data_IF_577539685090
#
_entry.id   IF_577539685090
#
_cell.length_a   1.000
_cell.length_b   1.000
_cell.length_c   1.000
_cell.angle_alpha   90.00
_cell.angle_beta   90.00
_cell.angle_gamma   90.00
#
_symmetry.space_group_name_H-M   'P 1'
#
loop_
_entity.id
_entity.type
_entity.pdbx_description
1 polymer ?
#
# COMPACT_ATOMS: atom_id res chain seq x y z
N UNK A 1 -27.60 6.52 16.17
CA UNK A 1 -26.27 6.52 15.85
C UNK A 1 -25.53 7.61 15.54
N UNK A 2 -24.44 8.47 15.27
CA UNK A 2 -24.28 9.76 15.07
C UNK A 2 -22.67 9.66 13.74
N UNK A 3 -22.60 10.90 13.29
CA UNK A 3 -22.01 11.32 12.41
C UNK A 3 -20.34 10.36 13.07
N UNK A 4 -19.63 10.11 12.05
CA UNK A 4 -18.02 9.84 12.44
C UNK A 4 -16.81 10.75 12.63
N UNK A 5 -17.19 12.16 11.97
CA UNK A 5 -16.75 13.29 12.27
C UNK A 5 -17.60 13.98 13.24
N UNK A 6 -18.33 13.87 13.82
CA UNK A 6 -18.79 14.02 15.38
C UNK A 6 -18.13 13.29 16.48
N UNK A 7 -18.37 12.31 16.16
CA UNK A 7 -17.87 11.05 17.20
C UNK A 7 -16.24 11.47 17.04
N UNK A 8 -15.72 11.65 16.24
CA UNK A 8 -14.38 12.00 16.22
C UNK A 8 -13.55 13.01 17.13
N UNK A 9 -14.33 14.48 16.53
CA UNK A 9 -14.70 15.79 17.29
C UNK A 9 -14.38 15.01 18.86
N UNK A 10 -15.37 14.70 19.42
CA UNK A 10 -15.91 14.56 20.65
C UNK A 10 -14.46 13.42 21.65
N UNK A 11 -13.63 12.88 20.96
CA UNK A 11 -12.80 12.27 21.76
C UNK A 11 -11.62 12.91 21.99
N UNK A 12 -11.30 12.57 23.72
CA UNK A 12 -10.68 13.10 24.04
C UNK A 12 -9.06 13.09 23.04
N UNK A 13 -8.33 14.21 23.23
CA UNK A 13 -7.28 13.32 22.51
C UNK A 13 -6.07 12.24 22.72
N UNK A 14 -5.95 12.05 24.36
CA UNK A 14 -5.50 10.77 24.05
C UNK A 14 -6.14 9.59 23.59
N UNK A 15 -7.39 9.43 23.60
CA UNK A 15 -7.84 8.56 22.56
C UNK A 15 -8.07 8.66 21.06
N UNK A 16 -7.78 9.70 20.39
CA UNK A 16 -7.38 9.77 19.34
C UNK A 16 -5.87 9.89 18.84
N UNK A 17 -4.96 9.88 19.81
CA UNK A 17 -3.43 9.21 19.73
C UNK A 17 -3.51 7.86 19.87
N UNK A 18 -4.52 7.00 20.46
CA UNK A 18 -4.75 5.81 20.71
C UNK A 18 -4.57 5.20 18.99
N UNK A 19 -5.47 5.65 18.49
CA UNK A 19 -6.46 5.50 17.58
C UNK A 19 -5.27 5.77 16.79
N UNK A 20 -4.29 6.82 16.33
CA UNK A 20 -3.27 6.98 15.37
C UNK A 20 -2.23 6.19 15.57
N UNK A 21 -1.79 5.55 16.96
CA UNK A 21 -0.76 4.44 16.97
C UNK A 21 -1.58 3.23 16.74
N UNK A 22 -2.85 3.06 16.51
CA UNK A 22 -3.16 1.93 16.10
C UNK A 22 -3.19 2.19 14.41
N UNK A 23 -3.48 2.76 13.76
CA UNK A 23 -3.46 2.85 12.34
C UNK A 23 -1.78 3.69 11.75
N UNK A 24 -0.64 3.56 12.83
CA UNK A 24 0.54 3.83 12.15
C UNK A 24 1.00 4.97 11.60
N UNK A 25 -0.56 5.91 12.03
CA UNK A 25 -0.10 7.36 11.33
C UNK A 25 1.42 8.20 12.21
N UNK A 26 1.21 9.32 11.12
CA UNK A 26 2.49 10.04 11.89
C UNK A 26 2.34 10.67 13.44
N UNK A 27 2.91 10.73 14.48
CA UNK A 27 2.76 11.58 15.84
C UNK A 27 2.52 12.79 15.07
N UNK A 28 1.20 13.24 15.12
CA UNK A 28 0.83 14.77 15.17
C UNK A 28 0.66 15.14 16.86
N UNK A 29 1.02 16.62 17.09
CA UNK A 29 0.13 17.20 18.25
C UNK A 29 -0.91 17.91 18.66
N UNK A 30 -1.72 17.76 17.42
CA UNK A 30 -3.20 18.69 17.51
C UNK A 30 -4.03 17.82 17.35
N UNK A 31 -5.43 17.80 18.02
CA UNK A 31 -6.91 16.85 17.94
C UNK A 31 -7.34 17.33 16.43
N UNK A 32 -7.15 18.10 15.70
CA UNK A 32 -7.60 18.35 14.88
C UNK A 32 -6.93 17.78 13.55
N UNK A 33 -5.65 17.76 13.27
CA UNK A 33 -5.11 17.31 12.48
C UNK A 33 -4.96 15.48 12.42
N UNK A 34 -5.33 15.32 13.77
CA UNK A 34 -5.45 13.80 14.33
C UNK A 34 -7.08 13.29 13.37
N UNK A 35 -7.52 14.21 13.79
CA UNK A 35 -9.12 13.84 13.52
C UNK A 35 -9.26 13.94 11.59
N UNK A 36 -8.54 15.09 11.07
CA UNK A 36 -8.50 15.30 9.75
C UNK A 36 -7.38 14.16 8.91
N UNK A 37 -6.86 13.46 9.36
CA UNK A 37 -6.28 12.28 8.90
C UNK A 37 -6.72 11.17 9.11
N UNK A 38 -7.43 10.73 10.56
CA UNK A 38 -8.28 9.38 10.83
C UNK A 38 -9.67 9.42 10.20
N UNK A 39 -10.40 10.59 10.46
CA UNK A 39 -11.82 10.43 9.24
C UNK A 39 -11.45 9.89 7.74
N UNK A 40 -10.63 10.17 6.84
CA UNK A 40 -10.95 9.80 5.41
C UNK A 40 -10.01 8.25 5.69
N UNK A 41 -9.68 8.17 6.58
CA UNK A 41 -8.79 6.64 6.56
C UNK A 41 -10.07 5.87 7.26
N UNK A 42 -10.60 5.73 8.24
CA UNK A 42 -11.44 5.36 8.79
C UNK A 42 -12.62 5.17 7.63
N UNK A 43 -13.34 5.87 6.82
CA UNK A 43 -13.94 6.08 5.42
C UNK A 43 -13.94 5.30 4.79
N UNK A 44 -12.33 4.56 4.38
CA UNK A 44 -12.16 4.03 3.36
C UNK A 44 -12.30 2.66 3.75
N UNK A 45 -12.96 1.65 2.25
CA UNK A 45 -13.41 0.22 2.75
C UNK A 45 -11.89 -0.62 3.21
N UNK A 46 -11.02 -0.44 2.31
CA UNK A 46 -9.81 -1.24 2.53
C UNK A 46 -9.51 -0.98 3.91
N UNK A 47 -8.91 0.36 4.03
CA UNK A 47 -8.70 0.72 5.69
C UNK A 47 -9.37 -0.36 6.70
N UNK A 48 -10.49 -0.09 6.72
CA UNK A 48 -11.58 -1.10 7.59
C UNK A 48 -10.76 -1.96 7.57
N UNK A 49 -11.80 -2.61 6.72
CA UNK A 49 -11.59 -3.97 6.69
C UNK A 49 -10.40 -4.65 6.66
N UNK A 50 -8.70 -3.86 6.66
CA UNK A 50 -7.78 -4.27 7.11
C UNK A 50 -7.71 -4.04 8.85
N UNK A 51 -8.34 -3.19 9.48
CA UNK A 51 -8.48 -2.61 10.51
C UNK A 51 -8.62 -3.90 11.42
N UNK A 52 -9.75 -4.37 11.02
CA UNK A 52 -10.86 -5.72 11.72
C UNK A 52 -10.05 -6.63 11.21
N UNK A 53 -9.26 -6.96 10.01
CA UNK A 53 -8.17 -8.28 10.39
C UNK A 53 -7.23 -8.30 11.05
N UNK A 54 -6.85 -6.94 11.50
CA UNK A 54 -5.75 -7.33 12.29
C UNK A 54 -5.87 -7.21 13.78
N UNK A 55 -7.28 -6.91 14.12
CA UNK A 55 -7.72 -7.07 15.54
C UNK A 55 -7.79 -8.56 15.65
N UNK A 56 -8.54 -9.14 14.38
CA UNK A 56 -9.10 -10.56 14.53
C UNK A 56 -10.86 -11.29 13.91
N UNK A 57 -11.23 -11.92 13.87
CA UNK A 57 -12.39 -12.59 13.55
C UNK A 57 -13.64 -12.03 14.27
N UNK A 58 -13.11 -11.99 15.44
CA UNK A 58 -14.48 -11.62 16.30
C UNK A 58 -14.74 -10.52 16.41
N UNK A 59 -13.89 -9.46 16.00
CA UNK A 59 -13.94 -7.71 15.49
C UNK A 59 -15.04 -7.68 14.83
N UNK A 60 -14.62 -8.85 13.33
CA UNK A 60 -15.70 -8.44 12.16
C UNK A 60 -17.25 -9.32 12.57
N UNK A 61 -16.97 -10.12 13.73
CA UNK A 61 -18.18 -10.22 13.89
C UNK A 61 -18.96 -9.16 14.74
N UNK A 62 -18.39 -8.50 15.70
CA UNK A 62 -18.34 -7.61 16.58
C UNK A 62 -18.81 -6.28 15.79
N UNK A 63 -18.61 -6.10 14.35
CA UNK A 63 -18.93 -4.60 13.55
C UNK A 63 -20.22 -5.04 13.08
N UNK A 64 -20.37 -6.28 12.75
CA UNK A 64 -21.37 -6.61 11.71
C UNK A 64 -22.73 -6.88 12.70
N UNK A 65 -22.09 -7.18 13.90
CA UNK A 65 -23.70 -7.30 14.65
C UNK A 65 -24.02 -5.59 15.07
N UNK A 66 -23.30 -4.70 15.41
CA UNK A 66 -23.45 -3.59 15.83
C UNK A 66 -24.18 -2.68 14.34
N UNK A 67 -23.33 -3.06 13.01
CA UNK A 67 -23.54 -2.45 12.05
C UNK A 67 -25.19 -2.96 11.10
N UNK A 68 -25.83 -4.63 11.96
CA UNK A 68 -26.78 -4.99 11.65
C UNK A 68 -28.03 -4.53 12.63
N UNK A 69 -27.53 -4.36 14.27
CA UNK A 69 -28.53 -4.07 15.11
C UNK A 69 -28.61 -2.17 15.10
N UNK A 70 -28.33 -1.50 14.62
CA UNK A 70 -27.73 0.21 14.43
C UNK A 70 -28.39 0.68 15.83
N UNK A 71 -28.03 -0.42 17.08
CA UNK A 71 -28.36 0.45 18.37
C UNK A 71 -26.95 0.45 19.23
N UNK A 72 -26.92 1.09 20.38
CA UNK A 72 -25.74 0.79 21.11
C UNK A 72 -25.84 -0.09 22.31
N UNK A 73 -25.33 -1.63 22.91
CA UNK A 73 -25.15 -2.42 23.30
C UNK A 73 -23.95 -2.42 24.21
N UNK A 74 -24.61 -2.76 25.73
CA UNK A 74 -23.55 -3.31 26.85
C UNK A 74 -22.22 -4.53 26.05
N UNK A 75 -21.25 -4.21 27.09
CA UNK A 75 -20.16 -5.48 26.83
C UNK A 75 -20.92 -6.93 26.62
N UNK A 76 -21.66 -6.91 27.88
CA UNK A 76 -22.33 -8.26 28.34
C UNK A 76 -23.17 -8.48 27.28
N UNK A 77 -24.41 -7.38 26.71
CA UNK A 77 -25.48 -7.83 25.31
C UNK A 77 -24.41 -8.24 24.40
N UNK A 78 -23.29 -7.78 23.92
CA UNK A 78 -22.29 -8.31 22.51
C UNK A 78 -22.11 -9.62 23.21
N UNK A 79 -21.65 -9.63 24.14
CA UNK A 79 -20.80 -10.90 24.68
C UNK A 79 -22.11 -12.26 24.28
N UNK A 80 -22.90 -11.81 25.06
CA UNK A 80 -24.47 -12.79 24.53
C UNK A 80 -24.71 -12.94 23.25
N UNK A 81 -24.64 -11.95 22.06
CA UNK A 81 -25.44 -11.96 21.07
C UNK A 81 -24.00 -12.79 19.91
N UNK A 82 -22.93 -12.12 20.51
CA UNK A 82 -21.68 -13.09 19.75
C UNK A 82 -22.10 -14.68 20.22
N UNK A 83 -22.82 -15.30 21.48
CA UNK A 83 -22.67 -16.40 21.41
C UNK A 83 -20.96 -16.75 22.15
N UNK A 84 -20.15 -15.29 22.86
CA UNK A 84 -19.19 -15.60 23.19
C UNK A 84 -18.73 -15.20 24.71
N UNK A 85 -18.20 -15.74 25.75
CA UNK A 85 -17.47 -15.47 26.77
C UNK A 85 -17.08 -13.84 27.45
N UNK A 86 -17.80 -13.20 27.99
CA UNK A 86 -17.81 -11.55 28.24
C UNK A 86 -15.87 -11.57 27.91
N UNK A 87 -15.30 -12.21 28.92
CA UNK A 87 -13.97 -11.99 29.09
C UNK A 87 -12.80 -12.26 27.83
N UNK A 88 -13.48 -12.91 26.91
CA UNK A 88 -12.97 -12.84 25.60
C UNK A 88 -13.24 -11.97 24.89
N UNK A 89 -15.04 -10.86 24.58
CA UNK A 89 -15.11 -10.11 24.05
C UNK A 89 -14.09 -8.71 24.53
N UNK A 90 -14.13 -8.69 25.74
CA UNK A 90 -13.85 -7.22 26.32
C UNK A 90 -12.67 -7.04 25.77
N UNK A 91 -11.55 -7.67 25.33
CA UNK A 91 -10.06 -7.11 25.06
C UNK A 91 -10.24 -6.84 23.61
N UNK A 92 -11.70 -7.36 22.57
CA UNK A 92 -11.44 -7.11 21.49
C UNK A 92 -12.52 -5.93 21.29
N UNK A 93 -13.41 -5.55 22.35
CA UNK A 93 -14.00 -4.23 22.44
C UNK A 93 -13.33 -2.97 22.81
N UNK A 94 -12.26 -3.11 23.59
CA UNK A 94 -10.91 -2.58 23.57
C UNK A 94 -10.86 -2.07 22.65
N UNK A 95 -9.64 -3.10 21.70
CA UNK A 95 -9.34 -2.72 20.80
C UNK A 95 -10.05 -2.03 19.36
N UNK A 96 -11.46 -2.24 19.38
CA UNK A 96 -11.82 -1.15 18.01
C UNK A 96 -12.03 -0.25 19.02
N UNK A 97 -12.67 0.58 20.33
CA UNK A 97 -12.58 1.08 20.55
C UNK A 97 -11.23 2.03 20.61
N UNK A 98 -9.98 1.58 20.69
CA UNK A 98 -8.97 2.35 20.72
C UNK A 98 -8.21 2.86 19.34
N UNK A 99 -8.62 1.78 17.79
CA UNK A 99 -8.60 1.88 16.59
C UNK A 99 -10.10 2.69 16.43
N UNK A 100 -10.75 3.64 17.32
CA UNK A 100 -11.77 4.62 16.36
C UNK A 100 -13.25 3.87 15.78
N UNK A 101 -12.97 2.47 15.92
CA UNK A 101 -14.07 2.07 15.24
C UNK A 101 -15.37 1.61 15.75
N UNK A 102 -15.30 1.87 17.01
CA UNK A 102 -16.50 2.11 17.81
C UNK A 102 -16.49 2.72 18.87
N UNK A 103 -17.60 4.19 18.63
CA UNK A 103 -17.84 4.68 19.71
C UNK A 103 -18.44 3.86 21.24
N UNK A 104 -18.05 4.75 22.32
CA UNK A 104 -18.80 4.85 23.68
C UNK A 104 -19.90 6.19 23.96
N UNK A 105 -21.04 5.40 24.73
CA UNK A 105 -21.71 6.36 25.46
C UNK A 105 -21.71 6.25 27.24
N UNK A 106 -22.02 6.73 27.64
CA UNK A 106 -22.65 6.78 29.12
C UNK A 106 -23.86 6.77 29.35
N UNK A 107 -24.48 6.16 29.98
CA UNK A 107 -25.63 5.65 30.19
C UNK A 107 -25.92 5.11 31.89
N UNK A 108 -27.45 5.74 32.44
CA UNK A 108 -27.20 5.54 34.16
C UNK A 108 -27.17 3.73 34.16
N UNK A 109 -26.70 2.88 33.14
CA UNK A 109 -26.68 1.67 33.91
C UNK A 109 -25.56 1.37 32.97
N UNK A 110 -24.26 2.26 32.40
CA UNK A 110 -22.95 2.23 32.22
C UNK A 110 -22.87 2.06 30.64
N UNK A 111 -21.59 1.90 30.22
CA UNK A 111 -20.69 2.79 28.98
C UNK A 111 -21.83 1.64 27.87
N UNK A 112 -22.02 2.30 27.06
CA UNK A 112 -22.97 1.27 25.42
C UNK A 112 -22.21 1.74 24.89
N UNK A 113 -21.61 0.30 23.83
CA UNK A 113 -20.96 0.99 22.64
C UNK A 113 -21.53 0.88 21.62
N UNK A 114 -21.75 1.31 20.67
CA UNK A 114 -22.14 1.61 19.42
C UNK A 114 -20.96 2.17 18.23
N UNK A 115 -21.76 1.78 16.66
CA UNK A 115 -20.98 2.19 15.94
C UNK A 115 -21.69 3.25 14.96
N UNK A 116 -20.58 4.32 14.55
CA UNK A 116 -20.77 5.41 13.87
C UNK A 116 -21.41 5.34 12.62
N UNK A 117 -22.51 6.10 11.82
CA UNK A 117 -23.15 5.94 10.70
C UNK A 117 -22.37 5.25 9.47
N UNK A 118 -21.42 6.62 9.42
CA UNK A 118 -20.72 5.70 8.08
C UNK A 118 -19.72 4.51 7.82
N UNK A 119 -19.30 4.14 9.79
CA UNK A 119 -18.71 2.71 9.61
C UNK A 119 -19.89 1.75 9.55
N UNK A 120 -20.65 2.45 9.84
CA UNK A 120 -21.82 0.65 9.90
C UNK A 120 -22.24 0.63 8.39
N UNK A 121 -22.40 1.54 7.42
CA UNK A 121 -22.64 1.57 6.22
C UNK A 121 -21.32 0.98 5.42
N UNK A 122 -20.52 1.20 5.59
CA UNK A 122 -19.10 0.23 5.22
C UNK A 122 -18.86 -0.74 5.67
N UNK A 123 -19.73 -1.23 6.98
CA UNK A 123 -19.49 -2.76 7.83
C UNK A 123 -20.66 -3.27 7.10
N UNK A 124 -21.50 -2.72 6.29
CA UNK A 124 -22.62 -3.77 5.87
C UNK A 124 -21.76 -3.74 4.19
N UNK A 125 -21.77 -3.05 3.81
CA UNK A 125 -21.01 -3.50 2.52
C UNK A 125 -19.65 -4.54 2.60
N UNK A 126 -18.85 -3.83 3.65
CA UNK A 126 -18.24 -5.54 3.45
C UNK A 126 -18.67 -6.80 3.69
N UNK A 127 -19.83 -6.37 5.01
CA UNK A 127 -19.90 -8.14 4.99
C UNK A 127 -20.97 -8.57 3.48
N UNK A 128 -21.31 -7.46 2.81
CA UNK A 128 -21.99 -8.41 1.55
C UNK A 128 -21.01 -8.51 0.87
N UNK A 129 -19.58 -7.88 0.53
CA UNK A 129 -18.62 -8.27 -0.08
C UNK A 129 -17.84 -9.89 -0.02
N UNK A 130 -18.15 -10.46 1.49
CA UNK A 130 -17.93 -11.52 1.85
C UNK A 130 -19.18 -12.78 2.13
N UNK A 131 -20.18 -12.39 2.47
CA UNK A 131 -21.18 -12.87 1.90
C UNK A 131 -21.12 -13.82 0.35
N UNK A 132 -20.44 -13.04 -0.39
CA UNK A 132 -20.39 -13.10 -1.60
C UNK A 132 -19.11 -12.56 -2.37
N UNK A 133 -18.29 -13.61 -2.30
CA UNK A 133 -16.54 -13.53 -2.42
C UNK A 133 -15.95 -13.63 -3.68
N UNK A 134 -15.50 -12.55 -4.33
CA UNK A 134 -14.53 -12.75 -5.43
C UNK A 134 -13.97 -13.63 -6.36
N UNK A 135 -14.53 -14.55 -7.07
CA UNK A 135 -12.99 -15.36 -7.70
C UNK A 135 -11.55 -14.88 -8.51
N UNK A 136 -11.25 -15.61 -8.54
CA UNK A 136 -9.78 -15.82 -9.29
C UNK A 136 -10.13 -15.18 -10.66
N UNK A 137 -11.31 -15.79 -11.25
CA UNK A 137 -12.15 -15.88 -12.81
C UNK A 137 -13.09 -15.01 -12.71
N UNK A 138 -13.59 -14.25 -11.71
CA UNK A 138 -14.03 -12.80 -11.92
C UNK A 138 -14.01 -11.78 -12.87
N UNK A 139 -14.54 -11.60 -14.02
CA UNK A 139 -14.92 -10.94 -15.35
C UNK A 139 -14.55 -9.29 -14.59
N UNK A 140 -14.17 -8.71 -15.35
CA UNK A 140 -13.91 -6.85 -15.59
C UNK A 140 -15.87 -6.31 -14.83
N UNK A 141 -16.34 -6.87 -15.29
CA UNK A 141 -17.54 -6.55 -15.26
C UNK A 141 -18.30 -6.36 -13.81
N UNK A 142 -18.28 -7.67 -13.39
CA UNK A 142 -17.84 -8.60 -12.08
C UNK A 142 -17.52 -7.54 -10.81
N UNK A 143 -15.56 -7.30 -10.95
CA UNK A 143 -14.95 -6.34 -10.21
C UNK A 143 -15.49 -5.38 -10.45
N UNK A 144 -15.54 -4.57 -12.11
CA UNK A 144 -16.35 -2.68 -11.43
C UNK A 144 -17.56 -2.92 -10.87
N UNK A 145 -18.87 -3.85 -10.72
CA UNK A 145 -20.02 -3.71 -9.79
C UNK A 145 -19.53 -3.82 -8.64
N UNK A 146 -18.56 -3.90 -8.20
CA UNK A 146 -18.37 -4.35 -6.91
C UNK A 146 -18.24 -2.46 -6.35
N UNK A 147 -17.59 -1.86 -7.15
CA UNK A 147 -17.20 -0.47 -6.51
C UNK A 147 -18.14 1.01 -6.82
N UNK A 148 -18.92 1.50 -6.02
CA UNK A 148 -19.36 2.45 -5.75
C UNK A 148 -19.45 3.29 -6.87
N UNK A 149 -20.38 4.28 -7.25
CA UNK A 149 -20.04 5.07 -8.51
C UNK A 149 -18.91 6.12 -8.65
N UNK A 150 -18.81 6.09 -7.00
CA UNK A 150 -17.73 7.44 -6.64
C UNK A 150 -16.31 7.12 -7.05
N UNK A 151 -16.28 5.21 -6.38
CA UNK A 151 -15.09 4.92 -6.32
C UNK A 151 -14.81 4.59 -8.51
N UNK A 152 -15.81 4.13 -8.86
CA UNK A 152 -15.61 3.80 -10.55
C UNK A 152 -15.04 5.23 -11.36
N UNK A 153 -15.59 6.46 -10.88
CA UNK A 153 -15.22 7.37 -11.60
C UNK A 153 -13.92 8.07 -10.78
N UNK A 154 -13.48 7.68 -9.79
CA UNK A 154 -12.45 8.21 -9.49
C UNK A 154 -11.57 7.11 -10.06
N UNK A 155 -11.76 5.74 -9.97
CA UNK A 155 -10.77 4.93 -11.12
C UNK A 155 -10.54 5.29 -12.54
N UNK A 156 -11.87 5.70 -13.06
CA UNK A 156 -11.76 6.19 -14.89
C UNK A 156 -11.23 7.41 -14.92
N UNK A 157 -10.99 8.37 -14.14
CA UNK A 157 -10.66 9.83 -13.76
C UNK A 157 -8.73 8.98 -14.07
N UNK A 158 -8.21 8.59 -12.89
CA UNK A 158 -6.94 8.22 -12.83
C UNK A 158 -6.81 7.36 -14.34
N UNK A 159 -7.51 6.66 -14.91
CA UNK A 159 -7.40 5.91 -16.49
C UNK A 159 -7.04 6.81 -16.92
N UNK A 160 -7.37 7.90 -16.68
CA UNK A 160 -7.76 9.53 -18.20
C UNK A 160 -9.19 9.47 -18.46
N UNK A 161 -9.98 9.10 -18.47
CA UNK A 161 -11.51 9.78 -18.39
C UNK A 161 -11.40 10.89 -17.72
N UNK A 162 -11.90 12.01 -19.06
CA UNK A 162 -12.45 13.10 -18.07
C UNK A 162 -14.27 13.01 -17.49
N UNK A 163 -13.62 12.80 -16.12
CA UNK A 163 -15.09 12.92 -15.64
C UNK A 163 -15.82 14.18 -15.52
N UNK A 164 -17.01 14.38 -15.73
CA UNK A 164 -18.06 15.41 -15.48
C UNK A 164 -18.72 15.50 -14.13
N UNK A 165 -18.64 15.89 -13.27
CA UNK A 165 -19.08 15.53 -11.82
C UNK A 165 -21.06 15.58 -12.53
N UNK A 166 -21.76 15.05 -11.99
CA UNK A 166 -23.39 14.60 -12.29
C UNK A 166 -23.42 14.55 -13.93
N UNK A 167 -22.68 14.54 -15.17
CA UNK A 167 -23.03 14.30 -16.31
C UNK A 167 -21.96 12.51 -16.60
N UNK A 168 -21.53 12.32 -16.03
CA UNK A 168 -20.30 10.97 -16.71
C UNK A 168 -21.09 10.27 -16.17
N UNK A 169 -21.63 9.16 -16.69
CA UNK A 169 -22.65 7.92 -16.08
C UNK A 169 -21.45 7.07 -15.58
N UNK A 170 -22.59 5.79 -14.86
CA UNK A 170 -22.11 4.50 -14.51
C UNK A 170 -21.38 4.34 -15.56
N UNK A 171 -22.39 3.88 -16.63
CA UNK A 171 -22.10 3.21 -17.86
C UNK A 171 -21.36 3.41 -18.59
N UNK A 172 -20.94 4.95 -19.10
CA UNK A 172 -19.65 5.38 -19.64
C UNK A 172 -18.62 4.96 -19.07
N UNK A 173 -18.15 5.51 -17.84
CA UNK A 173 -16.90 4.63 -16.88
C UNK A 173 -17.32 3.08 -16.96
N UNK A 174 -17.84 2.42 -16.49
CA UNK A 174 -17.66 0.65 -16.98
C UNK A 174 -16.96 0.45 -18.20
N UNK A 175 -17.80 1.03 -18.95
CA UNK A 175 -17.52 1.02 -20.95
C UNK A 175 -15.73 1.22 -21.05
N UNK A 176 -15.43 2.24 -20.47
CA UNK A 176 -14.05 2.96 -20.34
C UNK A 176 -13.44 2.09 -19.83
N UNK A 177 -13.54 1.84 -18.37
CA UNK A 177 -12.99 1.24 -17.89
C UNK A 177 -12.09 -0.71 -18.13
N UNK A 178 -13.76 -1.07 -18.85
CA UNK A 178 -13.65 -2.02 -19.63
C UNK A 178 -12.81 -2.27 -20.75
N UNK A 179 -12.45 -1.06 -21.73
CA UNK A 179 -11.53 -0.93 -22.99
C UNK A 179 -10.00 -0.91 -21.68
N UNK A 180 -9.98 -0.25 -21.14
CA UNK A 180 -8.39 0.40 -20.74
C UNK A 180 -7.97 -0.37 -19.54
N UNK A 181 -8.39 -1.22 -18.56
CA UNK A 181 -8.14 -2.20 -18.05
C UNK A 181 -7.51 -3.64 -19.00
N UNK A 182 -7.99 -3.74 -20.00
CA UNK A 182 -7.41 -4.30 -21.02
C UNK A 182 -6.18 -4.35 -21.67
N UNK A 183 -5.97 -3.06 -21.93
CA UNK A 183 -4.79 -2.58 -22.53
C UNK A 183 -3.24 -2.83 -22.02
N UNK A 184 -2.72 -3.63 -22.22
CA UNK A 184 -1.20 -4.58 -21.94
C UNK A 184 -0.19 -3.47 -21.92
N UNK A 185 -0.52 -2.12 -22.84
CA UNK A 185 0.58 -1.04 -23.08
C UNK A 185 0.57 -0.44 -21.54
N UNK A 186 -0.75 0.14 -21.30
CA UNK A 186 -1.52 1.31 -20.00
C UNK A 186 -1.01 0.20 -18.76
N UNK A 187 -1.04 -0.88 -18.58
CA UNK A 187 -0.57 -1.76 -17.57
C UNK A 187 0.47 -2.03 -17.19
N UNK A 188 1.35 -1.67 -18.35
CA UNK A 188 2.92 -1.52 -18.15
C UNK A 188 3.42 -0.02 -17.28
N UNK A 189 2.95 0.72 -18.05
CA UNK A 189 2.89 2.33 -17.79
C UNK A 189 2.63 2.00 -15.87
N UNK A 190 1.29 1.76 -15.58
CA UNK A 190 0.95 1.86 -14.22
C UNK A 190 1.87 1.08 -13.65
N UNK A 191 2.44 -0.39 -13.86
CA UNK A 191 3.28 -1.03 -13.31
C UNK A 191 4.43 -0.17 -12.94
N UNK A 192 5.25 0.55 -13.70
CA UNK A 192 6.54 1.12 -13.70
C UNK A 192 6.45 2.79 -12.74
N UNK A 193 5.06 3.05 -12.67
CA UNK A 193 4.57 4.25 -11.85
C UNK A 193 4.48 3.68 -10.42
N UNK A 194 4.52 2.21 -10.45
CA UNK A 194 4.24 1.57 -8.48
C UNK A 194 5.75 2.05 -7.87
N UNK A 195 5.28 1.95 -6.29
CA UNK A 195 6.26 1.96 -5.29
C UNK A 195 6.77 0.89 -5.56
N UNK A 196 8.31 0.79 -5.07
CA UNK A 196 9.14 -0.21 -4.80
C UNK A 196 8.35 -1.80 -4.13
N UNK A 197 7.76 -1.09 -3.46
CA UNK A 197 6.60 -2.05 -1.91
C UNK A 197 5.44 -2.71 -2.88
N UNK A 198 4.95 -1.46 -3.60
CA UNK A 198 3.39 -2.14 -4.43
C UNK A 198 4.10 -3.17 -5.43
N UNK A 199 4.91 -2.71 -5.85
CA UNK A 199 5.69 -3.91 -6.82
C UNK A 199 6.13 -5.04 -6.32
N UNK A 200 6.41 -5.01 -5.14
CA UNK A 200 6.95 -6.29 -4.47
C UNK A 200 5.67 -7.03 -4.14
N UNK A 201 4.51 -6.54 -3.77
CA UNK A 201 3.39 -7.00 -3.10
C UNK A 201 2.85 -7.31 -4.35
N UNK A 202 3.02 -6.58 -5.54
CA UNK A 202 1.99 -6.88 -6.71
C UNK A 202 2.43 -8.37 -7.14
N UNK A 203 3.77 -8.33 -7.39
CA UNK A 203 4.62 -9.46 -8.14
C UNK A 203 4.53 -11.02 -7.17
N UNK A 204 4.96 -11.22 -6.07
CA UNK A 204 3.91 -11.46 -4.88
C UNK A 204 2.15 -12.62 -5.15
N UNK A 205 1.38 -11.92 -5.53
CA UNK A 205 -0.02 -11.86 -5.91
C UNK A 205 0.08 -12.40 -7.52
N UNK A 206 0.97 -12.18 -8.09
CA UNK A 206 0.83 -12.37 -9.55
C UNK A 206 1.97 -13.47 -9.73
N UNK A 207 2.75 -14.57 -8.63
CA UNK A 207 3.23 -15.64 -8.69
C UNK A 207 2.41 -16.87 -8.03
N UNK A 208 1.56 -15.85 -7.01
CA UNK A 208 0.06 -16.75 -6.31
C UNK A 208 -0.86 -17.05 -7.54
N UNK A 209 -1.41 -18.26 -7.77
CA UNK A 209 -2.56 -18.09 -8.54
C UNK A 209 -4.04 -18.30 -7.26
N UNK A 210 -3.85 -18.02 -6.23
CA UNK A 210 -4.51 -18.26 -5.24
C UNK A 210 -4.97 -16.58 -4.18
N UNK A 211 -5.97 -16.25 -3.89
CA UNK A 211 -6.07 -15.10 -3.58
C UNK A 211 -4.92 -15.62 -1.78
N UNK A 212 -4.34 -14.27 -1.42
CA UNK A 212 -3.46 -14.11 -0.40
C UNK A 212 -3.99 -13.71 0.68
N UNK A 213 -3.75 -14.44 2.17
CA UNK A 213 -4.38 -14.08 2.96
C UNK A 213 -4.07 -12.84 4.11
N UNK A 214 -4.37 -11.75 4.55
CA UNK A 214 -3.86 -10.58 4.88
C UNK A 214 -3.48 -11.25 6.41
N UNK A 215 -3.75 -11.85 6.80
CA UNK A 215 -3.05 -12.48 8.04
C UNK A 215 -1.37 -13.12 7.86
N UNK A 216 -1.02 -13.05 7.00
CA UNK A 216 0.19 -13.85 6.66
C UNK A 216 0.99 -12.60 6.51
N UNK A 217 0.75 -11.92 5.84
CA UNK A 217 1.01 -10.63 5.54
C UNK A 217 1.30 -9.65 6.75
N UNK A 218 0.52 -9.51 7.57
CA UNK A 218 0.32 -9.12 9.07
C UNK A 218 1.47 -9.43 9.94
N UNK A 219 1.77 -11.11 9.58
CA UNK A 219 2.80 -11.87 10.36
C UNK A 219 3.90 -11.68 10.06
N UNK A 220 3.84 -11.07 9.03
CA UNK A 220 5.37 -11.26 8.36
C UNK A 220 6.03 -9.83 9.03
N UNK A 221 7.35 -10.28 9.33
CA UNK A 221 8.00 -9.23 10.29
C UNK A 221 9.11 -7.84 8.76
N UNK A 222 8.94 -8.24 7.74
CA UNK A 222 9.21 -7.19 7.12
C UNK A 222 8.35 -6.36 6.59
N UNK A 223 7.28 -6.30 6.83
CA UNK A 223 5.75 -5.23 6.80
C UNK A 223 5.29 -4.69 7.88
N UNK A 224 5.60 -3.54 8.26
CA UNK A 224 4.86 -2.53 9.18
C UNK A 224 2.99 -2.43 8.71
N UNK A 225 2.29 -2.31 9.60
CA UNK A 225 0.95 -2.61 9.34
C UNK A 225 0.64 -0.76 8.64
N UNK A 226 1.76 0.26 8.85
CA UNK A 226 1.72 1.35 8.36
C UNK A 226 2.03 1.05 6.64
N UNK A 227 2.95 0.41 6.38
CA UNK A 227 3.35 0.51 5.07
C UNK A 227 2.47 -0.68 4.73
N UNK A 228 2.13 -1.68 4.67
CA UNK A 228 1.03 -2.55 4.14
C UNK A 228 0.20 -2.24 3.99
N UNK A 229 -0.92 -1.04 4.76
CA UNK A 229 -1.94 -0.95 4.52
C UNK A 229 -1.60 0.76 3.35
N UNK A 230 -0.50 1.23 3.13
CA UNK A 230 -0.41 2.59 2.40
C UNK A 230 -0.11 1.51 0.58
N UNK A 231 0.64 0.26 0.83
CA UNK A 231 1.08 -0.52 -0.38
C UNK A 231 0.11 -0.92 -0.91
N UNK A 232 -1.08 -1.24 -0.30
CA UNK A 232 -2.75 -1.97 -0.70
C UNK A 232 -3.62 -0.67 -1.36
N UNK A 233 -3.06 0.06 -0.62
CA UNK A 233 -4.45 1.34 -0.92
C UNK A 233 -3.55 1.96 -2.20
N UNK A 234 -2.51 1.90 -2.39
CA UNK A 234 -2.05 2.42 -3.86
C UNK A 234 -2.13 1.15 -4.72
N UNK A 235 -2.02 -0.26 -4.47
CA UNK A 235 -2.53 -1.48 -5.63
C UNK A 235 -4.41 -1.15 -6.24
N UNK A 236 -5.08 -0.99 -4.78
CA UNK A 236 -6.37 -0.90 -4.83
C UNK A 236 -6.76 0.36 -5.82
N UNK A 237 -6.23 1.52 -5.58
CA UNK A 237 -6.28 2.82 -6.25
C UNK A 237 -6.29 3.06 -7.93
N UNK A 238 -5.26 1.82 -8.28
CA UNK A 238 -5.05 1.50 -9.40
C UNK A 238 -6.01 0.59 -9.59
N UNK A 239 -6.90 -0.11 -9.02
CA UNK A 239 -7.94 -1.30 -9.40
C UNK A 239 -7.12 -2.78 -10.00
N UNK A 240 -6.30 -2.76 -9.19
CA UNK A 240 -5.03 -3.94 -9.34
C UNK A 240 -5.13 -5.11 -8.61
N UNK A 241 -5.86 -4.49 -7.17
CA UNK A 241 -5.80 -5.79 -5.93
C UNK A 241 -7.41 -5.41 -5.53
N UNK A 242 -8.31 -6.71 -5.39
CA UNK A 242 -9.41 -6.69 -4.50
C UNK A 242 -9.54 -7.47 -3.65
N UNK A 243 -10.54 -7.11 -2.94
CA UNK A 243 -10.85 -7.58 -1.48
C UNK A 243 -11.51 -9.40 -1.94
N UNK A 244 -11.15 -10.29 -1.43
CA UNK A 244 -12.16 -11.28 -1.21
C UNK A 244 -12.01 -12.02 -0.04
N UNK A 245 -13.16 -13.16 0.06
CA UNK A 245 -13.31 -14.18 1.58
C UNK A 245 -12.36 -15.81 1.06
N UNK A 246 -11.24 -15.79 2.23
CA UNK A 246 -10.53 -17.33 1.90
C UNK A 246 -11.17 -17.83 3.39
N UNK A 247 -11.36 -18.52 3.87
CA UNK A 247 -11.40 -19.45 4.62
C UNK A 247 -11.90 -18.75 5.96
N UNK A 248 -12.98 -17.82 5.99
CA UNK A 248 -13.88 -16.88 6.91
C UNK A 248 -12.46 -15.04 7.16
N UNK A 249 -11.30 -15.31 6.72
CA UNK A 249 -10.43 -14.35 6.30
C UNK A 249 -10.38 -13.46 4.98
N UNK A 250 -10.26 -12.34 5.53
CA UNK A 250 -9.77 -11.26 4.58
C UNK A 250 -8.60 -11.74 3.32
N UNK A 251 -8.69 -11.73 2.16
CA UNK A 251 -7.60 -12.21 1.58
C UNK A 251 -7.53 -10.84 -0.07
N UNK A 252 -6.55 -10.54 -0.45
CA UNK A 252 -6.05 -9.74 -1.35
C UNK A 252 -5.87 -10.75 -2.79
N UNK A 253 -7.08 -10.28 -3.32
CA UNK A 253 -7.39 -11.19 -4.89
C UNK A 253 -6.75 -10.05 -6.20
N UNK A 254 -5.65 -10.69 -7.03
CA UNK A 254 -5.32 -10.31 -8.23
C UNK A 254 -6.23 -11.17 -9.14
N UNK A 255 -6.88 -10.51 -9.58
CA UNK A 255 -8.21 -11.57 -10.89
C UNK A 255 -7.06 -11.64 -12.34
N UNK A 256 -7.19 -12.96 -12.65
CA UNK A 256 -6.88 -13.67 -13.59
C UNK A 256 -6.25 -12.45 -14.78
N UNK A 257 -7.12 -12.01 -15.37
CA UNK A 257 -7.29 -11.07 -16.48
C UNK A 257 -6.60 -9.74 -16.06
N UNK A 258 -5.89 -9.56 -15.32
CA UNK A 258 -5.00 -8.77 -15.04
C UNK A 258 -3.51 -9.43 -14.65
N UNK A 259 -2.77 -11.10 -14.86
CA UNK A 259 -2.11 -11.27 -14.41
C UNK A 259 -1.53 -11.35 -15.94
N UNK A 260 -1.92 -10.85 -16.90
CA UNK A 260 -1.50 -11.31 -18.27
C UNK A 260 -0.37 -10.54 -18.67
N UNK A 261 0.04 -9.48 -18.59
CA UNK A 261 1.29 -8.10 -18.44
C UNK A 261 2.11 -9.01 -17.34
N UNK A 262 3.53 -9.97 -17.47
CA UNK A 262 4.23 -10.42 -16.34
C UNK A 262 5.72 -8.92 -17.83
N UNK A 263 5.35 -8.25 -16.69
CA UNK A 263 6.50 -6.95 -16.77
C UNK A 263 7.84 -7.90 -16.88
N UNK A 264 8.83 -8.43 -17.41
CA UNK A 264 10.47 -8.66 -16.94
C UNK A 264 10.92 -7.62 -16.29
N UNK A 265 11.32 -7.61 -15.39
CA UNK A 265 12.03 -6.30 -14.52
C UNK A 265 12.92 -5.81 -15.38
N UNK A 266 12.61 -4.54 -15.70
CA UNK A 266 13.15 -3.85 -17.11
C UNK A 266 14.17 -3.40 -16.45
N UNK A 267 15.86 -4.31 -16.22
CA UNK A 267 16.63 -3.74 -15.68
C UNK A 267 16.80 -2.49 -16.55
N UNK A 268 17.41 -1.49 -15.54
CA UNK A 268 17.35 0.30 -16.20
C UNK A 268 18.65 -0.22 -17.29
N UNK A 269 18.10 0.01 -18.58
CA UNK A 269 19.01 0.19 -19.81
C UNK A 269 19.65 1.26 -19.80
N UNK A 270 20.86 1.55 -20.10
CA UNK A 270 21.75 2.37 -20.03
C UNK A 270 20.95 3.45 -21.33
N UNK A 271 20.87 4.71 -21.47
CA UNK A 271 20.60 5.56 -21.55
C UNK A 271 21.50 5.91 -22.90
N UNK A 272 21.70 5.70 -23.52
CA UNK A 272 22.34 6.19 -25.25
C UNK A 272 21.93 7.57 -25.31
N UNK A 273 22.96 8.19 -24.74
CA UNK A 273 23.03 9.97 -24.77
C UNK A 273 24.26 10.47 -26.42
N UNK A 274 23.72 9.25 -27.17
CA UNK A 274 24.48 9.84 -28.48
C UNK A 274 23.62 11.21 -29.04
N UNK A 275 24.17 12.07 -27.66
CA UNK A 275 23.62 13.84 -28.14
C UNK A 275 23.90 14.98 -27.23
N UNK A 276 24.50 15.79 -27.81
CA UNK A 276 25.42 16.59 -27.22
C UNK A 276 24.23 17.38 -25.97
N UNK A 277 24.91 16.75 -24.67
CA UNK A 277 24.47 17.29 -24.21
C UNK A 277 25.09 18.35 -23.04
N UNK A 278 24.78 19.75 -22.90
CA UNK A 278 25.56 20.60 -22.39
C UNK A 278 25.13 20.78 -20.32
N UNK A 279 24.64 20.04 -20.23
CA UNK A 279 24.22 20.51 -18.90
C UNK A 279 24.29 18.65 -18.17
N UNK A 280 25.17 18.62 -17.05
CA UNK A 280 25.11 17.80 -15.93
C UNK A 280 23.75 17.25 -15.60
N UNK A 281 23.34 15.44 -15.39
CA UNK A 281 22.20 15.38 -14.90
C UNK A 281 22.14 14.70 -13.67
N UNK A 282 21.79 15.41 -12.49
CA UNK A 282 22.59 14.60 -11.36
C UNK A 282 22.04 13.39 -10.92
N UNK A 283 20.77 12.66 -11.63
CA UNK A 283 20.43 11.88 -11.52
C UNK A 283 21.59 10.43 -12.06
N UNK A 284 21.80 10.87 -13.02
CA UNK A 284 22.89 9.78 -13.95
C UNK A 284 24.45 9.73 -13.19
N UNK A 285 24.24 10.62 -12.51
CA UNK A 285 26.15 10.87 -11.91
C UNK A 285 25.79 10.41 -10.19
N UNK A 286 24.31 10.00 -9.62
CA UNK A 286 23.98 8.99 -8.84
C UNK A 286 23.95 8.18 -9.33
N UNK A 287 23.61 7.82 -9.78
CA UNK A 287 22.93 5.74 -10.46
C UNK A 287 24.81 5.45 -10.66
N UNK A 288 25.70 6.00 -11.51
CA UNK A 288 26.90 5.90 -11.49
C UNK A 288 27.73 5.94 -10.45
N UNK A 289 27.67 6.83 -9.53
CA UNK A 289 28.84 6.76 -8.05
C UNK A 289 28.30 5.73 -7.36
N UNK A 290 26.47 5.08 -7.03
CA UNK A 290 26.05 3.70 -6.51
C UNK A 290 26.59 2.53 -7.36
N UNK A 291 26.65 2.42 -8.66
CA UNK A 291 27.25 1.83 -9.01
C UNK A 291 28.47 1.07 -9.15
N UNK A 292 29.39 2.16 -8.81
CA UNK A 292 30.93 2.06 -8.22
C UNK A 292 30.82 1.69 -6.93
N UNK A 293 30.49 2.44 -6.13
CA UNK A 293 30.24 1.80 -4.84
C UNK A 293 29.46 0.30 -4.99
N UNK A 294 28.91 -0.46 -5.11
CA UNK A 294 28.39 -2.03 -5.59
C UNK A 294 29.90 -2.69 -5.82
N UNK A 295 30.50 -1.83 -6.82
CA UNK A 295 31.59 -2.73 -7.34
C UNK A 295 32.88 -2.93 -6.43
N UNK A 296 32.75 -1.92 -6.28
CA UNK A 296 33.94 -1.69 -4.86
C UNK A 296 33.69 -2.67 -3.22
N UNK A 297 32.42 -2.39 -3.26
CA UNK A 297 32.07 -3.35 -2.04
C UNK A 297 31.69 -5.00 -2.81
N UNK A 298 31.56 -5.46 -3.69
CA UNK A 298 31.89 -7.03 -4.37
C UNK A 298 33.56 -7.11 -4.58
N UNK A 299 34.31 -5.81 -4.33
CA UNK A 299 35.53 -6.43 -4.91
C UNK A 299 36.53 -6.39 -3.08
N UNK A 300 36.17 -5.78 -2.48
CA UNK A 300 36.12 -5.85 -1.24
C UNK A 300 35.71 -7.40 -0.41
N UNK A 301 34.55 -7.62 -0.85
CA UNK A 301 34.39 -8.54 -0.48
C UNK A 301 35.18 -10.51 -0.93
N UNK A 302 35.77 -10.10 -1.63
CA UNK A 302 36.82 -10.76 -2.43
C UNK A 302 38.50 -10.62 -2.55
N UNK A 303 38.58 -10.17 -1.34
CA UNK A 303 40.18 -10.19 -0.50
C UNK A 303 40.50 -11.41 -0.46
N UNK A 304 41.14 -11.88 -1.83
CA UNK A 304 42.09 -13.34 -1.65
C UNK A 304 42.44 -13.51 -3.48
N UNK A 305 42.61 -12.77 -4.19
CA UNK A 305 43.02 -12.78 -5.46
C UNK A 305 44.34 -11.40 -5.75
N UNK A 306 45.74 -11.48 -4.95
CA UNK A 306 46.92 -10.45 -5.62
C UNK A 306 46.96 -10.74 -7.07
N UNK A 307 46.54 -9.65 -8.26
CA UNK A 307 47.04 -9.84 -9.83
C UNK A 307 46.79 -8.03 -9.52
N UNK A 308 48.03 -7.56 -10.34
CA UNK A 308 48.08 -6.12 -10.70
C UNK A 308 47.48 -5.92 -12.09
N UNK A 309 46.25 -4.63 -12.08
CA UNK A 309 45.96 -5.05 -13.73
C UNK A 309 45.14 -3.69 -13.42
N UNK A 310 45.88 -2.13 -12.96
CA UNK A 310 45.62 -0.63 -12.78
C UNK A 310 44.74 -0.19 -14.45
N UNK A 311 44.63 -0.89 -15.38
CA UNK A 311 44.43 -0.82 -17.26
C UNK A 311 43.35 -1.72 -17.59
N UNK A 312 43.23 -3.00 -17.54
CA UNK A 312 41.96 -3.41 -17.95
C UNK A 312 40.85 -3.67 -17.30
N UNK A 313 41.05 -2.94 -16.00
CA UNK A 313 39.41 -2.80 -14.91
C UNK A 313 38.71 -1.87 -15.68
N UNK A 314 39.77 -0.19 -16.24
CA UNK A 314 38.87 0.51 -16.05
C UNK A 314 38.23 0.53 -17.74
N UNK A 315 38.57 -0.01 -18.66
CA UNK A 315 37.79 -0.46 -19.98
C UNK A 315 36.55 -1.33 -19.76
N UNK A 316 36.39 -2.14 -18.77
CA UNK A 316 35.54 -2.96 -18.53
C UNK A 316 34.97 -1.99 -17.31
N UNK A 317 35.35 -1.49 -16.40
CA UNK A 317 34.52 -0.02 -16.13
C UNK A 317 33.61 0.64 -17.13
N UNK A 318 33.86 0.81 -18.15
CA UNK A 318 33.50 1.92 -18.88
C UNK A 318 31.95 1.50 -20.02
N UNK A 319 32.43 -0.10 -19.52
CA UNK A 319 30.99 -0.85 -20.69
C UNK A 319 29.71 -0.79 -19.87
N UNK A 320 29.50 -0.49 -18.15
CA UNK A 320 28.56 -0.83 -17.54
C UNK A 320 27.89 0.49 -17.12
N UNK A 321 28.56 1.51 -17.59
CA UNK A 321 27.96 3.19 -17.12
C UNK A 321 26.84 3.80 -17.76
N UNK A 322 26.30 4.68 -16.56
CA UNK A 322 25.28 5.08 -17.18
C UNK A 322 25.42 6.78 -18.47
N UNK A 323 26.37 7.42 -17.48
CA UNK A 323 26.92 8.25 -18.94
C UNK A 323 28.06 7.64 -19.61
N UNK A 324 27.56 8.13 -20.50
CA UNK A 324 28.86 7.62 -21.78
C UNK A 324 29.46 9.27 -22.96
N UNK A 325 30.66 9.34 -22.08
CA UNK A 325 31.83 10.33 -22.73
C UNK A 325 32.34 9.82 -24.15
N UNK A 326 32.96 11.05 -24.80
CA UNK A 326 34.66 10.01 -25.05
C UNK A 326 35.35 9.70 -24.88
N UNK A 327 36.57 8.66 -25.40
CA UNK A 327 37.33 7.57 -24.38
C UNK A 327 38.18 8.38 -23.57
N UNK A 328 38.18 9.91 -24.15
CA UNK A 328 39.32 10.50 -23.31
C UNK A 328 38.86 11.24 -21.73
N UNK A 329 37.50 11.38 -21.86
CA UNK A 329 37.19 12.32 -20.58
C UNK A 329 36.37 11.38 -20.13
N UNK A 330 35.83 10.21 -20.43
CA UNK A 330 35.83 9.09 -19.59
C UNK A 330 36.47 8.65 -18.64
N UNK A 331 37.53 8.55 -18.69
CA UNK A 331 38.82 8.45 -17.54
C UNK A 331 39.02 9.72 -16.36
N UNK A 332 38.74 10.92 -17.30
CA UNK A 332 38.72 11.91 -16.06
C UNK A 332 36.85 12.02 -15.15
N UNK A 333 36.04 11.34 -15.46
CA UNK A 333 34.66 11.58 -14.99
C UNK A 333 34.86 10.37 -13.68
N UNK A 334 35.70 8.89 -13.97
CA UNK A 334 35.96 8.01 -13.34
C UNK A 334 36.58 8.61 -12.03
N UNK A 335 37.73 9.17 -12.25
CA UNK A 335 38.53 9.61 -11.21
C UNK A 335 37.59 10.68 -10.24
N UNK A 336 36.92 11.88 -10.89
CA UNK A 336 35.84 12.63 -10.73
C UNK A 336 35.11 11.76 -9.51
N UNK A 337 34.15 10.67 -10.13
CA UNK A 337 33.38 9.65 -9.27
C UNK A 337 33.83 9.44 -7.64
N UNK A 338 35.56 9.29 -7.93
CA UNK A 338 36.91 8.03 -6.85
C UNK A 338 36.90 9.45 -6.45
N UNK A 339 37.39 10.77 -6.73
CA UNK A 339 37.40 11.34 -5.04
C UNK A 339 36.01 12.07 -5.07
N UNK A 340 34.53 11.93 -4.76
CA UNK A 340 33.72 12.44 -4.36
C UNK A 340 33.55 10.92 -3.13
N UNK A 341 33.96 9.87 -3.46
CA UNK A 341 33.68 8.60 -2.90
C UNK A 341 34.38 9.09 -1.57
N UNK A 342 35.51 8.98 -1.81
CA UNK A 342 36.43 9.04 -1.24
C UNK A 342 36.07 10.55 -0.15
N UNK A 343 36.18 11.72 -0.83
CA UNK A 343 35.51 12.57 -0.06
C UNK A 343 34.39 12.47 1.10
N UNK A 344 33.65 12.11 0.67
CA UNK A 344 32.36 11.40 1.43
C UNK A 344 32.30 10.46 2.60
N UNK A 345 33.58 10.12 2.50
CA UNK A 345 33.81 8.46 3.31
C UNK A 345 33.44 7.62 3.66
N UNK A 346 32.86 7.14 2.35
CA UNK A 346 32.31 6.13 1.74
C UNK A 346 32.64 4.77 1.61
N UNK A 347 34.28 4.91 1.02
CA UNK A 347 34.83 3.91 1.44
C UNK A 347 36.57 4.11 1.97
N UNK A 348 36.47 3.03 2.41
CA UNK A 348 37.91 3.31 3.52
C UNK A 348 39.26 3.32 2.98
N UNK A 349 39.43 4.68 4.03
CA UNK A 349 41.22 4.89 3.20
C UNK A 349 41.75 4.06 3.82
N UNK A 350 42.30 2.88 2.93
CA UNK A 350 43.34 1.68 3.00
C UNK A 350 44.79 2.41 3.24
N UNK A 351 45.28 1.91 3.82
CA UNK A 351 46.60 2.36 4.60
C UNK A 351 47.67 2.90 3.42
N UNK A 352 48.34 3.66 4.13
CA UNK A 352 50.23 3.85 3.64
C UNK A 352 50.67 2.52 3.94
#
# INVERSE_FOLDING_TARGET
>A
MRPLLVVLHERALQSLTAAARFWDLPSTSGASDLVGSLYPLLTDPWQLALGLERIGPLAWKTVALLARLRTALRPSELARELGADESAVLPILRKLYSAAIVASQSTDDGPTLYLPTELARLATRLQQERDDPLSVEAGISELLDRLTDHELLELAERYGMRVLPTVTTREEAVTYLTTRLADPALQRDIRTSLSPRAQQLLDRLSSHQRPLPVSVLLSEPHWSFGELRRTIAELARWGLVWRTEESGRLSLLLPSLLTSVRVKPTHPQPIDLAGSMTHWLPTVTLLDLLSLLARVHRDSGAAGSAGSSTKDDSAQAATHRWFRHEPSEQALYVEFLQRIVRALGLVGSEGT
#
